data_IF_192047456559
#
_entry.id   IF_192047456559
#
_cell.length_a   1.000
_cell.length_b   1.000
_cell.length_c   1.000
_cell.angle_alpha   90.00
_cell.angle_beta   90.00
_cell.angle_gamma   90.00
#
_symmetry.space_group_name_H-M   'P 1'
#
loop_
_entity.id
_entity.type
_entity.pdbx_description
1 polymer ?
#
# COMPACT_ATOMS: atom_id res chain seq x y z
N UNK A 1 10.50 20.79 -7.18
CA UNK A 1 9.51 20.28 -6.79
C UNK A 1 8.11 20.16 -7.46
N UNK A 2 7.58 19.05 -7.85
CA UNK A 2 6.15 19.27 -7.89
C UNK A 2 5.48 19.35 -6.80
N UNK A 3 4.74 20.56 -7.47
CA UNK A 3 3.76 21.21 -6.81
C UNK A 3 2.50 20.42 -6.45
N UNK A 4 2.19 19.88 -5.14
CA UNK A 4 0.11 19.03 -5.14
C UNK A 4 -0.47 19.72 -5.27
N UNK A 5 -1.29 18.71 -6.46
CA UNK A 5 -3.02 19.25 -7.16
C UNK A 5 -3.67 18.93 -6.36
N UNK A 6 -5.09 19.92 -6.46
CA UNK A 6 -5.73 19.67 -5.50
C UNK A 6 -6.58 18.41 -5.46
N UNK A 7 -6.29 17.52 -7.57
CA UNK A 7 -6.81 16.36 -7.76
C UNK A 7 -5.81 15.23 -7.19
N UNK A 8 -4.57 15.17 -6.48
CA UNK A 8 -3.43 14.48 -5.96
C UNK A 8 -3.85 14.38 -4.20
N UNK A 9 -4.35 15.79 -4.22
CA UNK A 9 -4.60 15.75 -1.92
C UNK A 9 -5.97 14.72 -1.95
N UNK A 10 -7.04 15.34 -3.18
CA UNK A 10 -8.52 14.37 -3.42
C UNK A 10 -8.12 12.65 -3.10
N UNK A 11 -7.10 12.32 -4.16
CA UNK A 11 -6.58 11.07 -3.74
C UNK A 11 -6.25 10.47 -2.70
N UNK A 12 -4.92 10.95 -2.69
CA UNK A 12 -4.52 10.60 -1.35
C UNK A 12 -5.54 10.55 -0.23
N UNK A 13 -6.38 11.45 0.47
CA UNK A 13 -7.29 11.27 1.04
C UNK A 13 -8.74 10.20 1.14
N UNK A 14 -8.95 9.92 -0.67
CA UNK A 14 -9.55 8.90 -0.21
C UNK A 14 -9.17 7.14 -0.21
N UNK A 15 -7.72 7.03 -0.99
CA UNK A 15 -6.81 6.12 -0.41
C UNK A 15 -6.85 6.33 1.02
N UNK A 16 -6.47 6.85 1.51
CA UNK A 16 -5.91 6.88 3.14
C UNK A 16 -7.34 6.28 3.51
N UNK A 17 -8.49 6.60 3.34
CA UNK A 17 -9.65 6.47 3.79
C UNK A 17 -10.25 5.03 3.26
N UNK A 18 -9.55 4.60 2.54
CA UNK A 18 -10.46 2.95 1.99
C UNK A 18 -9.48 2.33 3.04
N UNK A 19 -8.31 2.61 2.52
CA UNK A 19 -7.06 1.64 3.43
C UNK A 19 -7.63 1.61 4.86
N UNK A 20 -8.46 2.84 5.79
CA UNK A 20 -8.91 2.74 6.97
C UNK A 20 -10.48 1.85 7.26
N UNK A 21 -11.16 2.11 6.17
CA UNK A 21 -12.17 1.27 5.80
C UNK A 21 -12.25 0.27 5.82
N UNK A 22 -11.33 -0.65 4.99
CA UNK A 22 -11.07 -1.96 4.81
C UNK A 22 -9.99 -2.71 6.15
N UNK A 23 -9.17 -2.07 6.67
CA UNK A 23 -8.87 -2.25 7.67
C UNK A 23 -10.45 -2.76 8.94
N UNK A 24 -10.95 -1.85 8.90
CA UNK A 24 -12.20 -2.02 10.29
C UNK A 24 -13.22 -3.01 9.40
N UNK A 25 -13.14 -3.36 8.02
CA UNK A 25 -14.37 -4.21 7.69
C UNK A 25 -13.56 -5.54 8.14
N UNK A 26 -12.44 -5.68 8.10
CA UNK A 26 -11.64 -6.98 8.43
C UNK A 26 -10.87 -7.30 9.54
N UNK A 27 -11.23 -6.27 10.38
CA UNK A 27 -10.91 -6.31 12.17
C UNK A 27 -10.94 -7.71 12.54
N UNK A 28 -12.20 -8.26 12.68
CA UNK A 28 -11.96 -9.93 13.67
C UNK A 28 -11.00 -11.02 12.87
N UNK A 29 -11.01 -10.73 11.24
CA UNK A 29 -9.90 -11.43 11.09
C UNK A 29 -7.97 -11.06 10.70
N UNK A 30 -8.35 -9.22 10.73
CA UNK A 30 -7.35 -8.61 10.70
C UNK A 30 -6.34 -8.79 12.25
N UNK A 31 -7.17 -9.22 13.55
CA UNK A 31 -6.44 -9.42 14.92
C UNK A 31 -6.28 -10.26 14.75
N UNK A 32 -4.98 -11.25 14.98
CA UNK A 32 -4.29 -12.06 15.31
C UNK A 32 -2.86 -12.71 14.99
N UNK A 33 -2.24 -14.16 15.18
CA UNK A 33 -1.00 -14.23 14.63
C UNK A 33 -1.00 -14.22 13.14
N UNK A 34 -2.11 -14.60 12.04
CA UNK A 34 -1.80 -14.57 11.06
C UNK A 34 -2.41 -13.03 10.07
N UNK A 35 -3.26 -12.43 11.16
CA UNK A 35 -3.07 -10.72 10.17
C UNK A 35 -3.24 -10.35 8.99
N UNK A 36 -4.96 -10.65 8.71
CA UNK A 36 -5.47 -10.76 7.35
C UNK A 36 -5.80 -9.51 7.06
N UNK A 37 -4.81 -8.58 7.15
CA UNK A 37 -5.07 -6.88 6.45
C UNK A 37 -5.26 -7.06 5.10
N UNK A 38 -6.90 -7.01 4.43
CA UNK A 38 -7.30 -6.74 3.12
C UNK A 38 -6.96 -5.25 2.83
N UNK A 39 -6.64 -4.09 3.44
CA UNK A 39 -6.08 -2.90 3.41
C UNK A 39 -5.10 -2.90 2.63
N UNK A 40 -4.10 -3.73 3.09
CA UNK A 40 -2.53 -3.96 2.36
C UNK A 40 -2.46 -4.50 0.78
N UNK A 41 -3.95 -4.78 -0.06
CA UNK A 41 -3.91 -4.80 -1.00
C UNK A 41 -3.97 -3.80 -2.08
N UNK A 42 -3.85 -2.17 -1.26
CA UNK A 42 -4.11 -0.83 -1.55
C UNK A 42 -2.45 -0.68 -1.75
N UNK A 43 -1.60 -1.54 -1.05
CA UNK A 43 0.13 -0.77 -1.41
C UNK A 43 0.67 -1.30 -2.80
N UNK A 44 -0.23 -1.76 -3.95
CA UNK A 44 0.22 -1.71 -4.99
C UNK A 44 -0.38 -0.48 -5.61
N UNK A 45 -0.92 0.27 -5.18
CA UNK A 45 -1.09 1.64 -5.79
C UNK A 45 -0.24 2.72 -6.24
N UNK A 46 0.84 2.35 -4.77
CA UNK A 46 2.09 3.07 -5.43
C UNK A 46 2.84 3.02 -7.10
N UNK A 47 2.50 1.87 -7.25
CA UNK A 47 3.29 1.70 -8.91
C UNK A 47 2.08 2.81 -10.07
N UNK A 48 1.32 3.43 -9.91
CA UNK A 48 0.75 4.51 -10.25
C UNK A 48 1.02 5.83 -10.11
N UNK A 49 1.04 5.89 -8.51
CA UNK A 49 0.55 7.41 -8.21
C UNK A 49 1.21 7.39 -6.72
N UNK A 50 1.95 8.66 -7.14
CA UNK A 50 3.35 9.09 -6.13
C UNK A 50 2.47 9.69 -4.69
N UNK A 51 1.28 10.11 -4.93
CA UNK A 51 0.36 10.58 -3.84
C UNK A 51 -0.41 9.15 -3.13
N UNK A 52 -0.05 8.21 -3.51
CA UNK A 52 -0.52 6.88 -2.54
C UNK A 52 0.67 6.48 -1.64
N UNK A 53 1.59 6.97 -1.90
CA UNK A 53 3.09 6.62 -0.40
C UNK A 53 2.18 7.43 0.83
N UNK A 54 2.16 8.71 0.89
CA UNK A 54 1.67 9.38 2.29
C UNK A 54 0.13 9.02 2.64
N UNK A 55 -0.41 8.35 1.35
CA UNK A 55 -2.06 8.24 2.00
C UNK A 55 -1.65 6.47 2.90
N UNK A 56 -1.46 5.47 2.42
CA UNK A 56 -0.93 4.69 2.97
C UNK A 56 -0.23 4.68 4.33
N UNK A 57 0.69 5.43 4.19
CA UNK A 57 1.84 5.58 5.55
C UNK A 57 0.33 6.34 6.32
N UNK A 58 -0.28 7.10 6.18
CA UNK A 58 -1.51 8.05 7.03
C UNK A 58 -2.74 6.86 7.50
N UNK A 59 -2.96 6.28 6.21
CA UNK A 59 -4.03 5.36 6.80
C UNK A 59 -3.40 4.65 7.59
N UNK A 60 -2.06 3.97 6.96
CA UNK A 60 -1.73 2.78 8.29
C UNK A 60 -1.55 3.53 9.37
N UNK A 61 -1.05 4.45 10.31
CA UNK A 61 -1.16 5.23 11.15
C UNK A 61 -2.52 5.30 12.12
N UNK A 62 -3.72 5.97 11.22
CA UNK A 62 -4.69 6.26 11.86
C UNK A 62 -5.83 4.52 12.17
N UNK A 63 -5.40 3.50 11.23
CA UNK A 63 -5.96 2.35 11.22
C UNK A 63 -5.10 1.27 12.56
N UNK A 64 -4.00 1.89 12.70
CA UNK A 64 -3.44 1.08 13.42
C UNK A 64 -3.57 1.76 15.59
N UNK A 65 -3.75 3.25 15.14
CA UNK A 65 -4.50 4.35 16.58
C UNK A 65 -5.62 4.26 17.04
N UNK A 66 -6.69 3.83 16.00
CA UNK A 66 -8.36 3.39 15.85
C UNK A 66 -8.49 1.74 16.54
N UNK A 67 -7.56 0.68 15.94
CA UNK A 67 -6.96 -0.44 16.29
C UNK A 67 -6.56 -0.92 18.00
N UNK A 68 -6.56 0.33 18.15
CA UNK A 68 -5.58 0.24 19.39
C UNK A 68 -4.50 -0.34 19.76
N UNK A 69 -3.96 -0.44 18.86
CA UNK A 69 -2.65 -1.20 18.58
C UNK A 69 -1.45 -0.43 19.41
N UNK A 70 -0.30 -1.26 20.13
CA UNK A 70 0.83 -0.50 20.66
C UNK A 70 1.76 0.51 20.04
N UNK A 71 1.71 1.44 20.80
CA UNK A 71 2.48 2.32 20.01
C UNK A 71 3.47 2.67 19.08
N UNK A 72 4.44 0.95 19.67
CA UNK A 72 5.29 0.83 18.37
C UNK A 72 4.91 0.62 17.34
N UNK A 73 3.76 -0.41 17.13
CA UNK A 73 3.15 -0.88 15.94
C UNK A 73 2.37 -0.04 15.10
N UNK A 74 2.24 1.34 16.03
CA UNK A 74 1.51 2.33 15.38
C UNK A 74 2.79 2.74 14.78
N UNK A 75 3.57 3.49 15.16
CA UNK A 75 5.23 4.46 14.63
C UNK A 75 5.87 3.46 13.70
N UNK A 76 6.34 2.07 14.11
CA UNK A 76 7.19 1.51 13.35
C UNK A 76 6.43 0.88 12.55
N UNK A 77 5.02 0.19 12.51
CA UNK A 77 4.47 -0.46 11.90
C UNK A 77 4.37 0.31 10.30
N UNK A 78 4.23 1.67 10.66
CA UNK A 78 3.60 2.82 9.39
C UNK A 78 4.78 3.00 9.18
N UNK A 79 5.73 3.29 9.68
CA UNK A 79 6.91 3.32 8.59
C UNK A 79 7.37 2.27 7.49
N UNK A 80 7.55 1.00 8.38
CA UNK A 80 7.51 -0.25 7.10
C UNK A 80 6.88 0.19 5.88
N UNK A 81 5.65 0.30 6.23
CA UNK A 81 4.31 0.76 4.99
C UNK A 81 5.09 1.71 4.14
N UNK A 82 5.12 3.13 5.01
CA UNK A 82 6.12 3.98 4.10
C UNK A 82 7.08 3.63 2.90
N UNK A 83 8.35 2.91 3.86
CA UNK A 83 9.42 2.14 3.15
C UNK A 83 8.79 1.11 2.15
N UNK A 84 8.25 0.47 2.14
CA UNK A 84 7.49 -0.34 1.42
C UNK A 84 6.64 -0.06 -0.11
N UNK A 85 6.09 1.34 0.15
CA UNK A 85 5.07 1.88 -0.87
C UNK A 85 6.55 2.98 -1.52
N UNK A 86 7.76 3.30 -0.68
CA UNK A 86 8.79 3.99 -1.60
C UNK A 86 9.34 3.21 -2.84
N UNK A 87 9.34 1.98 -1.91
CA UNK A 87 10.36 0.61 -2.94
C UNK A 87 9.16 0.38 -4.34
N UNK A 88 7.83 -0.13 -3.85
CA UNK A 88 7.01 -0.08 -4.76
C UNK A 88 6.66 1.13 -5.70
N UNK A 89 6.43 2.11 -5.42
CA UNK A 89 6.45 3.24 -6.30
C UNK A 89 8.27 3.31 -7.04
N UNK A 90 9.13 3.24 -6.97
CA UNK A 90 10.10 2.61 -7.78
C UNK A 90 10.47 1.51 -8.58
N UNK A 91 9.60 0.37 -7.90
CA UNK A 91 9.34 -0.50 -8.87
C UNK A 91 8.42 -0.18 -10.17
N UNK A 92 7.62 0.43 -10.04
CA UNK A 92 6.89 1.13 -11.18
C UNK A 92 7.04 1.96 -12.17
N UNK A 93 8.32 2.77 -11.39
CA UNK A 93 9.38 3.65 -13.00
C UNK A 93 10.44 3.23 -13.32
N UNK A 94 11.04 1.79 -12.88
CA UNK A 94 12.01 0.82 -13.26
C UNK A 94 11.39 0.04 -14.52
N UNK A 95 10.08 -0.44 -13.84
CA UNK A 95 9.55 -1.89 -14.92
C UNK A 95 8.64 -0.94 -15.85
N UNK A 96 8.50 -1.63 -16.75
CA UNK A 96 7.50 -1.12 -17.76
C UNK A 96 6.55 -2.48 -17.92
N UNK A 97 6.69 -3.84 -17.85
CA UNK A 97 6.12 -4.73 -17.87
C UNK A 97 4.98 -4.74 -16.59
N UNK A 98 3.73 -5.24 -16.96
CA UNK A 98 2.34 -5.48 -15.88
C UNK A 98 2.89 -6.25 -14.86
N UNK A 99 2.97 -7.73 -15.74
CA UNK A 99 3.19 -8.44 -14.26
C UNK A 99 4.46 -8.25 -13.70
N UNK A 100 5.36 -7.95 -14.13
CA UNK A 100 6.88 -7.87 -13.42
C UNK A 100 6.82 -6.71 -12.36
N UNK A 101 6.16 -5.69 -12.65
CA UNK A 101 5.34 -4.54 -12.09
C UNK A 101 5.13 -5.20 -10.75
N UNK A 102 3.72 -5.94 -10.89
CA UNK A 102 2.70 -6.72 -9.88
C UNK A 102 3.89 -7.54 -8.80
N UNK A 103 4.58 -8.18 -8.91
CA UNK A 103 5.33 -9.08 -9.03
C UNK A 103 6.29 -8.85 -7.56
N UNK A 104 7.25 -7.85 -8.65
CA UNK A 104 7.93 -6.85 -7.86
C UNK A 104 8.10 -5.90 -6.95
N UNK A 105 6.82 -5.36 -7.66
CA UNK A 105 6.10 -4.38 -6.19
C UNK A 105 5.52 -4.89 -4.99
N UNK A 106 4.59 -6.11 -5.10
CA UNK A 106 4.40 -6.61 -4.09
C UNK A 106 5.37 -7.22 -3.20
N UNK A 107 6.38 -7.66 -3.82
CA UNK A 107 7.26 -8.33 -3.30
C UNK A 107 7.96 -7.65 -1.90
N UNK A 108 7.94 -5.89 -2.07
CA UNK A 108 8.35 -5.23 -0.78
C UNK A 108 7.78 -5.34 0.40
N UNK A 109 6.33 -5.10 0.02
CA UNK A 109 5.26 -4.89 1.11
C UNK A 109 4.72 -6.34 1.73
N UNK A 110 5.32 -7.46 1.12
CA UNK A 110 5.13 -8.91 1.49
C UNK A 110 6.36 -8.92 2.44
N UNK A 111 7.38 -8.31 2.39
CA UNK A 111 9.05 -9.18 2.89
C UNK A 111 8.89 -8.20 3.64
N UNK A 112 8.63 -6.54 3.70
CA UNK A 112 9.20 -5.72 5.02
C UNK A 112 8.49 -6.08 5.83
N UNK A 113 6.73 -6.03 5.61
CA UNK A 113 6.09 -6.84 6.72
C UNK A 113 6.20 -7.90 7.58
N UNK A 114 6.77 -8.85 6.50
CA UNK A 114 6.88 -10.14 7.49
C UNK A 114 8.06 -9.96 8.59
N UNK A 115 8.71 -9.32 7.73
CA UNK A 115 10.06 -9.53 8.63
C UNK A 115 10.03 -8.01 9.97
N UNK A 116 9.57 -7.16 8.81
CA UNK A 116 9.27 -5.95 10.40
C UNK A 116 8.15 -6.22 11.22
N UNK A 117 7.18 -6.42 11.17
CA UNK A 117 6.33 -6.40 11.71
C UNK A 117 6.74 -7.25 13.28
N UNK A 118 7.21 -9.08 12.94
CA UNK A 118 7.25 -9.78 14.11
C UNK A 118 8.17 -9.05 14.98
N UNK A 119 9.43 -8.77 14.72
CA UNK A 119 10.51 -7.85 15.21
C UNK A 119 9.94 -6.79 16.09
N UNK A 120 9.21 -5.88 15.68
CA UNK A 120 8.57 -4.52 16.27
C UNK A 120 7.93 -5.44 17.66
N UNK A 121 6.80 -6.39 17.29
CA UNK A 121 6.06 -6.83 18.30
C UNK A 121 7.11 -7.27 19.68
N UNK A 122 7.81 -8.15 19.20
CA UNK A 122 9.76 -8.81 19.78
C UNK A 122 10.15 -7.58 20.48
N UNK A 123 10.30 -6.68 19.76
CA UNK A 123 11.45 -5.70 20.58
C UNK A 123 9.98 -4.91 21.72
N UNK A 124 8.44 -4.45 21.40
CA UNK A 124 7.67 -4.04 22.18
C UNK A 124 7.24 -4.95 23.44
N UNK A 125 6.94 -6.07 23.63
CA UNK A 125 6.39 -7.10 24.43
C UNK A 125 7.52 -8.28 25.16
N UNK A 126 8.77 -8.48 24.55
CA UNK A 126 9.82 -8.91 24.81
C UNK A 126 9.41 -10.34 24.32
N UNK A 127 8.06 -10.94 24.28
CA UNK A 127 8.14 -12.74 23.66
C UNK A 127 6.51 -12.42 22.61
N UNK A 128 6.63 -13.51 22.01
CA UNK A 128 5.91 -13.99 20.75
C UNK A 128 5.60 -15.24 21.39
N UNK A 129 4.07 -15.19 21.26
CA UNK A 129 3.10 -16.29 21.53
C UNK A 129 3.52 -17.97 20.59
N UNK A 130 3.77 -17.19 19.23
CA UNK A 130 4.19 -18.56 18.45
C UNK A 130 5.76 -18.44 18.04
N UNK A 131 6.62 -17.41 18.34
CA UNK A 131 8.06 -17.36 18.12
C UNK A 131 8.17 -16.64 16.64
N UNK A 132 9.50 -16.12 16.74
CA UNK A 132 9.48 -14.89 15.41
C UNK A 132 9.48 -15.58 14.05
N UNK A 133 10.00 -16.74 13.94
CA UNK A 133 10.17 -16.87 12.20
C UNK A 133 8.77 -17.70 12.01
N UNK A 134 7.93 -18.37 13.16
CA UNK A 134 6.30 -19.03 12.41
C UNK A 134 5.72 -17.90 12.31
N UNK A 135 5.99 -16.58 13.03
CA UNK A 135 4.77 -15.67 12.71
C UNK A 135 5.59 -14.83 11.15
N UNK A 136 6.69 -14.71 10.60
CA UNK A 136 7.22 -14.14 9.36
C UNK A 136 6.58 -15.22 8.34
N UNK A 137 6.59 -17.03 8.73
CA UNK A 137 6.21 -17.64 7.81
C UNK A 137 4.62 -17.30 7.70
N UNK A 138 3.49 -17.34 8.94
CA UNK A 138 2.29 -16.47 8.30
C UNK A 138 1.98 -15.76 7.58
N UNK A 139 2.73 -13.99 8.02
CA UNK A 139 2.61 -12.77 7.19
C UNK A 139 3.11 -13.34 5.93
N UNK A 140 4.28 -13.97 5.01
CA UNK A 140 4.49 -14.11 3.87
C UNK A 140 3.11 -14.62 3.96
N UNK A 141 2.47 -16.05 4.09
CA UNK A 141 1.48 -16.36 3.46
C UNK A 141 0.07 -15.42 3.05
N UNK A 142 -0.28 -15.10 4.26
CA UNK A 142 -1.54 -14.02 4.41
C UNK A 142 -0.60 -12.80 3.61
N UNK A 143 0.27 -12.11 3.69
CA UNK A 143 0.36 -10.59 2.88
C UNK A 143 0.73 -11.16 1.63
N UNK A 144 1.31 -11.96 1.45
CA UNK A 144 1.57 -12.60 0.04
C UNK A 144 -0.09 -13.02 -0.92
N UNK A 145 -0.81 -13.64 -0.41
CA UNK A 145 -1.85 -13.98 -0.42
C UNK A 145 -2.95 -12.81 -1.19
N UNK A 146 -2.61 -11.85 -0.06
CA UNK A 146 -3.25 -10.52 -0.06
C UNK A 146 -3.15 -9.59 -1.19
N UNK A 147 -1.87 -9.54 -1.38
CA UNK A 147 -1.34 -8.20 -2.54
C UNK A 147 -1.06 -9.03 -3.76
N UNK A 148 -0.64 -10.33 -4.13
CA UNK A 148 -0.85 -11.02 -4.90
C UNK A 148 -2.06 -11.55 -5.75
N UNK A 149 -2.58 -11.49 -4.93
CA UNK A 149 -4.36 -12.10 -5.47
C UNK A 149 -5.25 -10.67 -5.80
N UNK A 150 -5.67 -10.42 -4.78
CA UNK A 150 -6.72 -8.98 -4.56
C UNK A 150 -5.73 -7.97 -5.03
N UNK A 151 -4.78 -7.56 -4.77
CA UNK A 151 -3.72 -6.53 -5.04
C UNK A 151 -3.39 -6.11 -6.29
N UNK A 152 -2.60 -7.48 -6.94
CA UNK A 152 -3.25 -7.74 -8.61
C UNK A 152 -4.39 -7.35 -9.36
N UNK A 153 -5.52 -8.24 -9.11
CA UNK A 153 -6.84 -7.80 -9.85
C UNK A 153 -6.90 -6.12 -9.39
N UNK A 154 -6.84 -5.65 -8.61
CA UNK A 154 -6.92 -4.25 -8.48
C UNK A 154 -5.84 -3.29 -9.47
N UNK A 155 -4.52 -4.16 -9.07
CA UNK A 155 -3.43 -3.09 -10.33
C UNK A 155 -3.91 -3.14 -11.38
N UNK A 156 -4.81 -4.57 -12.17
CA UNK A 156 -4.97 -4.51 -13.79
C UNK A 156 -6.33 -3.69 -13.68
N UNK A 157 -7.60 -3.64 -12.96
CA UNK A 157 -8.67 -2.68 -13.25
C UNK A 157 -7.93 -1.01 -13.30
N UNK A 158 -6.99 -0.96 -12.38
CA UNK A 158 -6.66 0.28 -12.80
C UNK A 158 -6.11 0.80 -13.59
N UNK A 159 -5.16 -0.32 -14.32
CA UNK A 159 -4.35 -0.18 -15.73
C UNK A 159 -5.30 -0.35 -16.74
N UNK A 160 -6.31 -0.37 -16.36
CA UNK A 160 -7.68 -0.66 -17.62
C UNK A 160 -8.40 0.49 -17.74
N UNK A 161 -8.14 1.02 -16.39
CA UNK A 161 -9.18 1.90 -16.31
C UNK A 161 -8.36 3.17 -16.97
N UNK A 162 -7.49 3.22 -16.65
CA UNK A 162 -6.06 4.54 -17.19
C UNK A 162 -5.58 4.18 -18.57
N UNK A 163 -6.21 3.10 -19.27
CA UNK A 163 -5.91 2.68 -20.56
C UNK A 163 -7.40 3.35 -21.23
N UNK A 164 -8.23 3.08 -20.46
CA UNK A 164 -9.69 3.74 -21.15
C UNK A 164 -9.63 5.29 -20.92
N UNK A 165 -8.85 6.00 -20.32
CA UNK A 165 -8.55 7.70 -20.46
C UNK A 165 -9.51 8.41 -19.67
N UNK A 166 -10.07 7.67 -18.19
CA UNK A 166 -10.91 7.79 -17.65
C UNK A 166 -10.13 8.77 -16.60
N UNK A 167 -10.57 10.30 -17.43
CA UNK A 167 -9.46 11.60 -16.53
C UNK A 167 -9.42 12.02 -15.20
N UNK A 168 -10.64 11.59 -14.44
CA UNK A 168 -10.27 11.38 -12.51
C UNK A 168 -8.63 10.56 -12.62
N UNK A 169 -8.27 9.43 -13.34
CA UNK A 169 -8.15 8.13 -12.82
C UNK A 169 -6.20 8.53 -13.48
N UNK A 170 -6.09 9.62 -14.91
CA UNK A 170 -4.76 9.76 -15.14
C UNK A 170 -3.96 10.67 -13.79
N UNK A 171 -2.82 9.82 -14.06
CA UNK A 171 -1.74 11.09 -13.20
C UNK A 171 -1.81 12.18 -13.62
N UNK A 172 -1.34 13.03 -12.82
CA UNK A 172 -1.17 13.97 -12.89
C UNK A 172 -0.20 14.58 -14.48
N UNK A 173 1.19 13.94 -14.36
CA UNK A 173 2.06 13.87 -15.16
C UNK A 173 1.27 13.85 -16.78
N UNK A 174 0.37 12.62 -16.93
CA UNK A 174 0.10 12.25 -18.10
C UNK A 174 -1.40 13.65 -18.73
N UNK A 175 -2.13 14.07 -17.77
CA UNK A 175 -3.36 15.23 -17.73
C UNK A 175 -2.48 16.07 -18.59
N UNK A 176 -1.20 16.93 -17.56
CA UNK A 176 -0.87 17.91 -18.29
C UNK A 176 -0.21 17.96 -19.54
N UNK A 177 0.56 16.56 -20.27
CA UNK A 177 0.91 16.63 -21.31
C UNK A 177 -0.24 16.36 -22.65
N UNK A 178 -1.70 15.67 -22.11
CA UNK A 178 -2.81 15.78 -23.22
C UNK A 178 -2.94 17.41 -22.96
N UNK A 179 -3.28 17.90 -21.93
CA UNK A 179 -3.63 19.37 -22.00
C UNK A 179 -2.65 20.22 -22.65
N UNK A 180 -1.45 20.10 -22.93
CA UNK A 180 -0.38 20.17 -23.68
C UNK A 180 -0.65 20.21 -25.36
N UNK A 181 -1.00 18.58 -26.07
CA UNK A 181 -1.11 18.04 -26.75
C UNK A 181 -2.61 19.05 -27.54
N UNK A 182 -3.83 19.00 -26.99
CA UNK A 182 -4.92 19.80 -26.90
C UNK A 182 -5.28 20.88 -27.05
N UNK A 183 -4.48 22.07 -27.11
CA UNK A 183 -3.99 22.88 -27.15
C UNK A 183 -3.84 23.55 -28.55
N UNK A 184 -5.14 24.74 -29.15
CA UNK A 184 -4.95 24.72 -30.37
C UNK A 184 -3.80 25.56 -30.86
N UNK A 185 -3.59 25.77 -31.49
CA UNK A 185 -2.53 26.75 -32.39
C UNK A 185 -2.97 28.25 -32.55
#
# INVERSE_FOLDING_TARGET
>A
MKKWTTLMLSRAGVIAALYVALTFLCFPVASGAIQFRVSEMLTVLPLFYVEAIPALFVGCVVSNLISGCVFWDVFLGSIVTLIAALCTYATGRFFKNGVVRVILGGFFPVVLNALGLPLIWWLSSGALEIGYWLNVAYLLLSQGVIIWVLGAALYFVVEKMLKKNISVMLPVSLKKEREKQNKPL
#
